data_IF_024934962011
#
_entry.id   IF_024934962011
#
_cell.length_a   1.000
_cell.length_b   1.000
_cell.length_c   1.000
_cell.angle_alpha   90.00
_cell.angle_beta   90.00
_cell.angle_gamma   90.00
#
_symmetry.space_group_name_H-M   'P 1'
#
loop_
_entity.id
_entity.type
_entity.pdbx_description
1 polymer ?
#
# COMPACT_ATOMS: atom_id res chain seq x y z
N UNK A 1 12.58 -20.29 8.67
CA UNK A 1 11.60 -20.02 9.26
C UNK A 1 11.00 -19.07 8.01
N UNK A 2 9.62 -20.04 7.51
CA UNK A 2 8.57 -18.67 6.77
C UNK A 2 7.76 -17.67 7.63
N UNK A 3 8.56 -16.62 7.43
CA UNK A 3 7.57 -15.53 8.05
C UNK A 3 6.08 -15.83 7.64
N UNK A 4 5.10 -16.24 7.95
CA UNK A 4 4.06 -16.16 8.30
C UNK A 4 3.41 -14.70 8.27
N UNK A 5 2.77 -13.83 7.65
CA UNK A 5 2.58 -12.56 7.54
C UNK A 5 0.78 -12.66 7.22
N UNK A 6 -0.27 -11.91 7.38
CA UNK A 6 -1.50 -11.84 7.01
C UNK A 6 -1.82 -10.68 6.36
N UNK A 7 -2.43 -10.68 5.20
CA UNK A 7 -2.97 -9.93 4.33
C UNK A 7 -4.58 -9.43 4.19
N UNK A 8 -5.15 -8.67 4.39
CA UNK A 8 -6.68 -8.21 3.46
C UNK A 8 -6.16 -7.65 2.76
N UNK A 9 -7.24 -7.67 1.46
CA UNK A 9 -6.85 -7.04 0.47
C UNK A 9 -8.43 -6.75 -0.52
N UNK A 10 -9.17 -5.76 -0.49
CA UNK A 10 -10.04 -5.40 -1.08
C UNK A 10 -10.06 -4.94 -2.24
N UNK A 11 -10.30 -5.53 -3.92
CA UNK A 11 -10.24 -5.99 -4.64
C UNK A 11 -11.09 -5.80 -5.65
N UNK A 12 -11.06 -5.50 -6.73
CA UNK A 12 -11.74 -5.93 -7.99
C UNK A 12 -11.98 -7.50 -8.48
N UNK A 13 -13.00 -7.81 -8.75
CA UNK A 13 -12.72 -9.30 -8.56
C UNK A 13 -11.29 -10.04 -9.78
N UNK A 14 -11.27 -9.11 -10.79
CA UNK A 14 -9.87 -9.37 -11.74
C UNK A 14 -8.99 -9.22 -11.34
N UNK A 15 -8.85 -8.56 -10.80
CA UNK A 15 -7.32 -8.18 -9.58
C UNK A 15 -6.27 -7.65 -10.54
N UNK A 16 -6.21 -6.64 -11.65
CA UNK A 16 -5.29 -5.63 -12.06
C UNK A 16 -5.21 -4.79 -11.36
N UNK A 17 -5.34 -4.22 -10.09
CA UNK A 17 -4.66 -2.66 -9.78
C UNK A 17 -4.02 -3.46 -8.95
N UNK A 18 -2.81 -1.45 -8.58
CA UNK A 18 -1.67 -1.93 -7.89
C UNK A 18 -1.70 -2.12 -6.56
N UNK A 19 -2.78 -2.28 -5.95
CA UNK A 19 -2.88 -3.51 -4.71
C UNK A 19 -3.07 -4.71 -4.71
N UNK A 20 -3.10 -5.33 -6.10
CA UNK A 20 -3.71 -6.76 -6.13
C UNK A 20 -1.85 -7.40 -6.44
N UNK A 21 -1.38 -6.36 -6.96
CA UNK A 21 0.29 -6.98 -7.73
C UNK A 21 0.87 -6.90 -6.66
N UNK A 22 0.70 -5.98 -5.59
CA UNK A 22 1.45 -6.29 -4.69
C UNK A 22 0.98 -7.55 -3.47
N UNK A 23 0.27 -8.04 -3.53
CA UNK A 23 -0.67 -9.08 -2.95
C UNK A 23 -0.38 -10.07 -3.35
N UNK A 24 -0.29 -10.24 -4.71
CA UNK A 24 -0.45 -11.63 -5.42
C UNK A 24 1.26 -12.10 -5.30
N UNK A 25 2.26 -11.02 -5.14
CA UNK A 25 3.60 -10.86 -4.36
C UNK A 25 3.86 -11.61 -3.47
N UNK A 26 2.86 -11.03 -2.44
CA UNK A 26 3.27 -11.77 -1.11
C UNK A 26 2.93 -12.98 -0.68
N UNK A 27 2.01 -13.54 -1.84
CA UNK A 27 1.47 -14.84 -1.36
C UNK A 27 2.54 -15.53 -1.99
N UNK A 28 3.60 -15.04 -2.75
CA UNK A 28 4.40 -16.04 -3.48
C UNK A 28 5.96 -15.66 -2.48
N UNK A 29 5.55 -14.73 -1.26
CA UNK A 29 6.56 -14.93 -0.62
C UNK A 29 5.95 -15.69 1.03
N UNK A 30 4.63 -16.12 0.52
CA UNK A 30 4.42 -16.88 2.11
C UNK A 30 3.90 -16.26 2.75
N UNK A 31 2.53 -15.20 2.12
CA UNK A 31 1.60 -14.19 3.20
C UNK A 31 0.30 -15.26 3.05
N UNK A 32 -0.36 -15.02 3.66
CA UNK A 32 -1.59 -15.39 3.60
C UNK A 32 -2.71 -14.59 3.59
N UNK A 33 -3.63 -14.22 2.21
CA UNK A 33 -3.98 -13.51 1.72
C UNK A 33 -5.40 -13.53 1.83
N UNK A 34 -6.38 -12.76 2.40
CA UNK A 34 -7.94 -12.41 2.48
C UNK A 34 -8.28 -11.81 1.15
N UNK A 35 -8.71 -12.30 -0.25
CA UNK A 35 -9.32 -11.00 -1.02
C UNK A 35 -10.64 -11.08 -0.59
N UNK A 36 -11.17 -9.68 -0.97
CA UNK A 36 -12.40 -9.56 -0.92
C UNK A 36 -13.02 -8.72 -2.11
N UNK A 37 -14.20 -9.10 -2.14
CA UNK A 37 -14.26 -8.41 -3.27
C UNK A 37 -16.22 -8.31 -3.18
N UNK A 38 -16.74 -8.31 -4.68
CA UNK A 38 -18.15 -8.28 -4.67
C UNK A 38 -18.54 -9.83 -5.13
N UNK A 39 -19.38 -10.59 -4.71
CA UNK A 39 -19.90 -11.74 -5.42
C UNK A 39 -20.22 -11.83 -6.97
N UNK A 40 -20.18 -13.63 -7.39
CA UNK A 40 -19.92 -13.31 -8.80
C UNK A 40 -20.88 -13.06 -9.65
N UNK A 41 -22.43 -12.91 -9.19
CA UNK A 41 -23.02 -12.51 -9.50
C UNK A 41 -23.89 -10.89 -9.40
N UNK A 42 -22.83 -10.12 -8.89
CA UNK A 42 -23.08 -8.53 -8.50
C UNK A 42 -21.68 -7.96 -9.09
N UNK A 43 -22.66 -6.55 -9.56
CA UNK A 43 -21.68 -5.48 -10.36
C UNK A 43 -20.88 -5.12 -9.22
N UNK A 44 -19.22 -4.90 -9.17
CA UNK A 44 -18.53 -4.80 -8.31
C UNK A 44 -18.83 -2.85 -7.97
N UNK A 45 -19.63 -2.20 -8.99
CA UNK A 45 -19.76 -1.13 -8.80
C UNK A 45 -20.36 -0.59 -7.84
N UNK A 46 -21.61 -1.47 -7.29
CA UNK A 46 -22.80 -1.17 -6.53
C UNK A 46 -23.37 -2.66 -6.14
N UNK A 47 -22.59 -3.37 -5.31
CA UNK A 47 -22.60 -4.66 -4.89
C UNK A 47 -23.46 -3.99 -3.50
N UNK A 48 -23.79 -5.03 -2.61
CA UNK A 48 -23.99 -4.67 -1.28
C UNK A 48 -23.03 -4.81 0.07
N UNK A 49 -21.66 -3.83 0.07
CA UNK A 49 -21.10 -3.49 0.47
C UNK A 49 -20.89 -4.09 2.43
N UNK A 50 -22.09 -3.68 2.62
CA UNK A 50 -22.80 -3.90 4.06
C UNK A 50 -22.78 -4.85 4.69
N UNK A 51 -22.75 -5.88 3.65
CA UNK A 51 -22.34 -7.73 3.87
C UNK A 51 -21.17 -7.91 4.50
N UNK A 52 -20.12 -7.05 3.90
CA UNK A 52 -18.85 -7.23 4.40
C UNK A 52 -18.85 -7.56 5.90
N UNK A 53 -18.14 -8.57 6.63
CA UNK A 53 -17.92 -8.29 7.76
C UNK A 53 -16.59 -7.74 8.28
N UNK A 54 -16.33 -6.86 8.32
CA UNK A 54 -15.27 -6.37 8.07
C UNK A 54 -14.29 -6.92 8.98
N UNK A 55 -14.76 -6.41 10.58
CA UNK A 55 -14.30 -7.31 12.05
C UNK A 55 -13.90 -8.79 11.48
N UNK A 56 -14.51 -9.27 11.51
CA UNK A 56 -14.28 -10.93 11.72
C UNK A 56 -12.85 -10.95 10.30
N UNK A 57 -13.08 -10.00 9.37
CA UNK A 57 -12.00 -10.47 8.42
C UNK A 57 -10.71 -9.65 8.46
N UNK A 58 -10.18 -8.15 9.48
CA UNK A 58 -9.39 -7.66 9.57
C UNK A 58 -9.01 -8.49 10.97
N UNK A 59 -9.68 -9.20 11.68
CA UNK A 59 -9.12 -9.39 13.10
C UNK A 59 -8.31 -9.85 12.90
N UNK A 60 -6.81 -9.85 14.12
CA UNK A 60 -5.51 -10.69 14.13
C UNK A 60 -4.82 -10.42 12.76
N UNK A 61 -4.99 -9.57 11.52
CA UNK A 61 -4.60 -9.27 10.33
C UNK A 61 -3.16 -8.37 10.52
N UNK A 62 -2.07 -8.78 9.79
CA UNK A 62 -1.14 -7.31 10.08
C UNK A 62 -1.39 -6.53 9.21
N UNK A 63 -1.80 -6.38 8.07
CA UNK A 63 -2.16 -5.74 6.65
C UNK A 63 -3.51 -6.06 5.94
N UNK A 64 -4.23 -4.10 5.55
CA UNK A 64 -4.66 -3.66 4.79
C UNK A 64 -4.10 -3.61 3.63
N UNK A 65 -4.47 -4.04 2.93
CA UNK A 65 -3.97 -3.67 0.90
C UNK A 65 -4.78 -2.91 0.28
N UNK A 66 -4.86 -2.08 -0.03
CA UNK A 66 -5.81 -1.11 -0.77
C UNK A 66 -4.93 -0.17 -2.01
N UNK A 67 -5.76 -0.25 -3.00
CA UNK A 67 -5.20 0.99 -4.31
C UNK A 67 -6.01 1.63 -3.96
N UNK A 68 -5.68 3.05 -4.68
CA UNK A 68 -5.97 4.30 -4.74
C UNK A 68 -7.17 4.22 -5.92
N UNK A 69 -7.17 3.52 -6.85
CA UNK A 69 -7.76 3.53 -7.80
C UNK A 69 -9.50 3.26 -7.65
N UNK A 70 -9.43 2.06 -6.45
CA UNK A 70 -10.35 1.31 -5.93
C UNK A 70 -11.48 2.37 -5.56
N UNK A 71 -11.36 3.51 -5.37
CA UNK A 71 -12.19 4.43 -4.64
C UNK A 71 -13.06 4.72 -6.32
N UNK A 72 -12.57 5.22 -7.37
CA UNK A 72 -13.00 5.32 -8.64
C UNK A 72 -14.06 4.48 -9.32
N UNK A 73 -14.10 3.05 -8.96
CA UNK A 73 -14.98 2.08 -9.24
C UNK A 73 -16.37 1.79 -8.78
N UNK A 74 -17.37 3.16 -8.39
CA UNK A 74 -18.14 2.85 -7.99
C UNK A 74 -18.39 3.39 -6.77
N UNK A 75 -19.69 3.73 -6.27
CA UNK A 75 -20.50 3.68 -4.76
C UNK A 75 -19.96 2.57 -3.81
N UNK A 76 -20.03 1.52 -4.12
CA UNK A 76 -19.85 0.42 -3.15
C UNK A 76 -18.38 -0.10 -2.90
N UNK A 77 -17.33 0.12 -4.14
CA UNK A 77 -16.10 0.05 -4.08
C UNK A 77 -15.70 1.53 -3.29
N UNK A 78 -15.99 2.89 -3.23
CA UNK A 78 -15.83 3.44 -2.64
C UNK A 78 -16.15 3.66 -0.92
N UNK A 79 -17.41 3.06 -0.84
CA UNK A 79 -17.81 2.66 0.54
C UNK A 79 -17.04 1.72 1.30
N UNK A 80 -16.75 0.57 0.27
CA UNK A 80 -16.04 -0.46 1.18
C UNK A 80 -14.54 -0.28 1.73
N UNK A 81 -14.20 0.70 0.66
CA UNK A 81 -12.58 1.12 0.77
C UNK A 81 -12.64 1.63 2.25
N UNK A 82 -13.07 2.83 2.22
CA UNK A 82 -13.67 2.89 3.30
C UNK A 82 -13.43 2.92 4.52
N UNK A 83 -14.81 1.91 4.72
CA UNK A 83 -15.38 1.11 5.63
C UNK A 83 -13.86 -0.03 6.27
N UNK A 84 -13.30 -0.74 5.05
CA UNK A 84 -12.11 -1.26 5.50
C UNK A 84 -11.07 -0.83 5.97
N UNK A 85 -10.50 0.27 6.13
CA UNK A 85 -9.42 1.43 6.39
C UNK A 85 -9.90 1.90 8.26
N UNK A 86 -11.66 1.80 8.56
CA UNK A 86 -11.99 2.17 9.62
C UNK A 86 -11.72 1.08 10.67
N UNK A 87 -12.41 -0.14 9.91
CA UNK A 87 -12.41 -1.47 10.88
C UNK A 87 -10.76 -1.69 10.68
N UNK A 88 -10.34 -1.63 9.97
CA UNK A 88 -8.41 -1.90 10.23
C UNK A 88 -7.91 -1.46 11.62
N UNK A 89 -8.10 0.17 11.47
CA UNK A 89 -7.63 1.08 12.64
C UNK A 89 -8.29 0.53 14.15
N UNK A 90 -9.74 -0.38 13.87
CA UNK A 90 -10.33 -0.58 15.10
C UNK A 90 -10.18 -1.88 15.72
N UNK A 91 -9.34 -2.99 14.52
CA UNK A 91 -8.93 -4.10 14.96
C UNK A 91 -7.99 -4.12 14.79
N UNK A 92 -6.45 -2.90 14.48
CA UNK A 92 -5.15 -2.85 15.05
C UNK A 92 -4.92 -3.49 13.61
N UNK A 93 -4.95 -3.90 12.51
CA UNK A 93 -4.42 -4.24 11.14
C UNK A 93 -4.41 -2.44 10.62
N UNK A 94 -3.39 -2.84 9.69
CA UNK A 94 -2.22 -1.59 9.21
C UNK A 94 -2.70 -1.45 8.12
N UNK A 95 -2.94 -0.36 7.65
CA UNK A 95 -3.44 0.11 6.12
C UNK A 95 -2.34 0.40 5.44
N UNK A 96 -1.90 -0.20 4.22
CA UNK A 96 -1.25 0.03 2.44
C UNK A 96 -1.45 0.74 1.93
N UNK A 97 -1.81 2.02 1.48
CA UNK A 97 -2.28 2.55 0.61
C UNK A 97 -1.11 2.64 -0.71
N UNK A 98 -1.72 1.95 -1.54
CA UNK A 98 -0.74 1.74 -3.26
C UNK A 98 -1.51 2.89 -3.99
N UNK A 99 -0.82 4.22 -4.23
CA UNK A 99 -1.04 5.21 -4.81
C UNK A 99 -0.63 4.84 -6.33
N UNK A 100 -1.96 4.47 -7.01
CA UNK A 100 -1.39 4.45 -8.18
C UNK A 100 -2.31 5.58 -9.63
N UNK A 101 -1.97 5.48 -10.78
CA UNK A 101 -2.45 6.65 -11.41
C UNK A 101 -3.61 5.65 -12.17
N UNK A 102 -4.87 6.46 -11.83
CA UNK A 102 -5.85 6.33 -12.59
C UNK A 102 -6.36 5.83 -14.49
N UNK A 103 -7.28 4.70 -14.92
CA UNK A 103 -7.42 4.97 -16.29
C UNK A 103 -7.57 6.14 -16.42
N UNK A 104 -8.27 6.82 -16.56
CA UNK A 104 -8.75 8.40 -16.76
C UNK A 104 -8.15 9.60 -15.77
N UNK A 105 -6.76 9.86 -16.47
CA UNK A 105 -6.30 10.82 -15.66
C UNK A 105 -6.97 12.17 -15.02
N UNK A 106 -8.39 12.48 -15.83
CA UNK A 106 -9.01 13.86 -14.93
C UNK A 106 -9.59 13.78 -13.75
N UNK A 107 -9.73 12.02 -13.36
CA UNK A 107 -10.46 11.26 -11.73
C UNK A 107 -9.16 11.45 -11.38
N UNK A 108 -8.00 11.70 -11.42
CA UNK A 108 -6.44 12.15 -10.48
C UNK A 108 -6.95 12.65 -9.18
N UNK A 109 -7.69 14.16 -9.70
CA UNK A 109 -7.99 15.08 -8.58
C UNK A 109 -8.99 14.17 -7.17
N UNK A 110 -9.84 13.78 -7.78
CA UNK A 110 -11.45 13.20 -7.29
C UNK A 110 -10.52 11.86 -6.04
N UNK A 111 -9.65 11.16 -6.89
CA UNK A 111 -8.87 10.12 -6.46
C UNK A 111 -7.71 10.50 -5.52
N UNK A 112 -7.25 11.24 -5.35
CA UNK A 112 -6.52 12.42 -4.50
C UNK A 112 -7.06 13.08 -3.19
N UNK A 113 -7.98 13.29 -3.79
CA UNK A 113 -9.51 14.32 -2.50
C UNK A 113 -9.51 13.17 -1.22
N UNK A 114 -10.04 11.82 -2.34
CA UNK A 114 -10.87 10.78 -1.54
C UNK A 114 -9.78 10.11 -0.16
N UNK A 115 -8.19 10.45 -0.97
CA UNK A 115 -7.24 9.68 0.00
C UNK A 115 -6.68 10.69 1.06
N UNK A 116 -6.43 12.16 0.99
CA UNK A 116 -6.34 13.24 1.84
C UNK A 116 -7.27 12.99 3.06
N UNK A 117 -8.53 12.81 2.99
CA UNK A 117 -9.74 12.92 3.88
C UNK A 117 -9.43 11.94 4.28
N UNK A 118 -8.76 11.23 4.04
CA UNK A 118 -8.53 9.35 5.66
C UNK A 118 -7.45 9.44 5.20
N UNK A 119 -6.04 10.45 5.27
CA UNK A 119 -5.24 9.60 4.85
C UNK A 119 -4.51 9.50 6.65
N UNK A 120 -5.05 9.78 7.27
CA UNK A 120 -4.55 9.71 9.17
C UNK A 120 -4.92 7.94 9.60
N UNK A 121 -5.77 7.73 8.17
CA UNK A 121 -5.82 6.09 8.57
C UNK A 121 -4.77 4.88 7.95
N UNK A 122 -4.05 5.67 7.20
CA UNK A 122 -3.10 5.26 6.37
C UNK A 122 -1.93 4.77 7.08
N UNK A 123 -1.15 3.72 7.41
CA UNK A 123 -0.10 3.39 7.62
C UNK A 123 1.35 3.22 6.69
N UNK A 124 0.89 3.00 5.94
CA UNK A 124 2.15 2.97 4.73
C UNK A 124 1.27 3.75 3.71
N UNK A 125 1.93 5.03 3.06
CA UNK A 125 1.40 5.55 1.43
C UNK A 125 2.32 5.31 0.93
N UNK A 126 2.05 4.30 -0.27
CA UNK A 126 3.06 3.70 -1.19
C UNK A 126 2.77 4.63 -2.09
N UNK A 127 3.57 5.32 -3.66
CA UNK A 127 3.19 5.95 -4.35
C UNK A 127 4.31 5.23 -5.54
N UNK A 128 3.32 4.35 -6.89
CA UNK A 128 3.81 4.38 -8.17
C UNK A 128 4.30 5.52 -8.91
N UNK A 129 5.77 5.01 -9.28
CA UNK A 129 6.70 6.62 -9.90
C UNK A 129 6.01 7.18 -10.15
N UNK A 130 4.92 7.26 -11.58
CA UNK A 130 4.35 7.90 -12.38
C UNK A 130 3.45 8.61 -11.48
N UNK A 131 2.35 7.98 -10.50
CA UNK A 131 1.57 8.64 -9.34
C UNK A 131 2.27 9.89 -8.38
N UNK A 132 3.61 9.73 -8.57
CA UNK A 132 4.10 10.81 -7.52
C UNK A 132 4.95 11.11 -8.13
N UNK A 133 4.81 11.60 -9.83
CA UNK A 133 4.93 12.75 -10.76
C UNK A 133 3.74 13.74 -11.02
N UNK A 134 2.47 13.33 -10.84
CA UNK A 134 1.65 14.08 -11.32
C UNK A 134 0.84 13.97 -9.93
N UNK A 135 1.03 13.56 -8.92
CA UNK A 135 0.29 14.17 -7.59
C UNK A 135 1.75 15.21 -7.10
N UNK A 136 2.80 15.34 -7.29
CA UNK A 136 3.84 16.24 -7.28
C UNK A 136 3.44 17.34 -8.27
N UNK A 137 2.77 17.70 -8.93
CA UNK A 137 2.45 18.82 -9.93
C UNK A 137 0.56 18.93 -9.37
N UNK A 138 -0.38 18.33 -8.88
CA UNK A 138 -1.30 18.51 -8.16
C UNK A 138 -1.14 19.14 -7.16
N UNK A 139 -0.23 19.11 -6.07
CA UNK A 139 0.04 19.52 -4.69
C UNK A 139 1.45 21.20 -4.89
N UNK A 140 1.85 21.34 -6.29
CA UNK A 140 2.72 22.18 -6.56
C UNK A 140 3.67 22.14 -5.64
N UNK A 141 4.61 21.13 -6.19
CA UNK A 141 5.39 20.65 -4.99
C UNK A 141 6.96 19.63 -6.24
N UNK A 142 7.93 19.68 -5.29
CA UNK A 142 9.05 18.72 -6.67
C UNK A 142 8.80 17.30 -5.52
N UNK A 143 9.00 16.29 -6.79
CA UNK A 143 9.03 14.64 -5.59
C UNK A 143 9.67 14.50 -4.61
N UNK A 144 10.69 15.44 -4.49
CA UNK A 144 11.85 15.45 -3.52
C UNK A 144 11.06 15.29 -2.42
N UNK A 145 10.23 16.66 -2.61
CA UNK A 145 9.78 17.22 -1.47
C UNK A 145 8.29 16.40 -1.02
N UNK A 146 7.88 15.86 -1.59
CA UNK A 146 6.19 15.13 -1.62
C UNK A 146 6.53 14.21 -0.63
N UNK A 147 7.22 13.28 -0.34
CA UNK A 147 6.94 12.91 0.65
C UNK A 147 6.91 12.84 2.17
N UNK A 148 8.11 13.71 2.44
CA UNK A 148 8.16 14.29 3.24
C UNK A 148 7.08 15.41 3.60
N UNK A 149 6.66 16.15 3.17
CA UNK A 149 5.59 17.06 3.23
C UNK A 149 4.19 16.05 3.57
N UNK A 150 3.86 15.65 2.33
CA UNK A 150 2.39 14.10 2.76
C UNK A 150 2.51 14.04 4.20
N UNK A 151 3.73 13.25 4.53
CA UNK A 151 4.27 12.66 6.05
C UNK A 151 3.34 13.66 6.85
N UNK A 152 4.73 14.63 6.95
CA UNK A 152 4.19 15.64 7.84
C UNK A 152 2.81 16.43 8.35
N UNK A 153 2.62 16.76 7.38
CA UNK A 153 0.95 16.88 6.98
C UNK A 153 -0.28 16.29 7.35
N UNK A 154 -0.16 15.28 6.99
CA UNK A 154 -0.54 13.99 6.77
C UNK A 154 -0.51 13.67 7.67
N UNK A 155 -0.11 13.23 8.72
CA UNK A 155 0.87 12.41 9.88
C UNK A 155 0.97 11.42 9.74
N UNK A 156 1.06 10.79 8.41
CA UNK A 156 1.64 9.30 7.79
C UNK A 156 2.80 8.54 8.48
N UNK A 157 2.33 7.81 8.89
CA UNK A 157 3.75 7.07 9.69
C UNK A 157 4.78 6.74 8.70
N UNK A 158 4.61 6.57 7.50
CA UNK A 158 5.83 6.00 6.69
C UNK A 158 4.82 6.46 4.83
N UNK A 159 5.61 7.39 4.32
CA UNK A 159 5.18 7.93 3.38
C UNK A 159 6.66 7.41 1.95
N UNK A 160 6.42 6.13 1.36
CA UNK A 160 7.70 6.10 0.45
C UNK A 160 7.41 5.93 -1.74
N UNK A 161 8.43 5.45 -1.84
CA UNK A 161 7.62 5.19 -3.34
C UNK A 161 9.53 4.54 -3.68
N UNK A 162 9.50 3.41 -4.93
CA UNK A 162 10.29 2.75 -5.47
C UNK A 162 10.21 3.29 -7.13
N UNK A 163 11.33 3.66 -7.52
CA UNK A 163 11.55 3.69 -8.65
C UNK A 163 12.01 3.10 -9.42
N UNK A 164 11.24 1.67 -9.64
CA UNK A 164 11.98 0.79 -11.17
C UNK A 164 12.63 0.43 -12.13
N UNK A 165 12.88 1.50 -12.34
CA UNK A 165 14.47 2.11 -13.23
C UNK A 165 15.85 2.01 -12.32
N UNK A 166 15.66 2.87 -11.21
CA UNK A 166 17.14 3.32 -11.14
C UNK A 166 16.83 2.10 -9.82
N UNK A 167 16.36 1.46 -9.37
CA UNK A 167 16.25 0.32 -8.03
C UNK A 167 16.30 1.04 -6.90
N UNK A 168 15.74 2.33 -6.57
CA UNK A 168 15.89 3.27 -5.46
C UNK A 168 14.60 3.05 -5.02
N UNK A 169 14.51 3.11 -3.26
CA UNK A 169 13.24 3.32 -2.77
C UNK A 169 13.49 4.86 -2.13
N UNK A 170 12.31 5.06 -2.03
CA UNK A 170 13.04 6.52 -1.28
C UNK A 170 11.84 6.56 -0.20
N UNK A 171 11.84 6.82 1.50
CA UNK A 171 11.14 6.59 2.86
C UNK A 171 11.52 7.52 3.56
N UNK A 172 10.04 8.28 3.46
CA UNK A 172 9.86 9.27 4.77
C UNK A 172 9.32 8.58 5.97
N UNK A 173 9.77 8.92 7.34
CA UNK A 173 9.34 8.55 8.45
C UNK A 173 9.77 9.05 9.53
N UNK A 174 9.02 8.86 10.52
CA UNK A 174 9.45 9.69 11.48
C UNK A 174 10.83 10.31 11.88
N UNK A 175 11.58 9.53 11.63
CA UNK A 175 13.41 9.74 12.11
C UNK A 175 13.96 10.73 11.13
N UNK A 176 13.21 10.92 9.84
CA UNK A 176 13.75 11.71 8.77
C UNK A 176 13.61 10.60 7.28
N UNK A 177 14.36 10.71 6.20
CA UNK A 177 14.14 10.31 4.96
C UNK A 177 15.29 9.46 4.76
N UNK A 178 15.03 8.24 4.28
CA UNK A 178 16.34 7.04 4.19
C UNK A 178 15.89 6.83 2.71
N UNK A 179 17.18 6.81 2.00
CA UNK A 179 17.31 6.46 0.64
C UNK A 179 17.96 4.87 0.48
N UNK A 180 17.24 4.07 -0.56
CA UNK A 180 17.87 2.63 -0.88
C UNK A 180 18.39 2.39 -1.94
N UNK A 181 19.37 2.20 -1.72
CA UNK A 181 19.73 1.80 -3.46
C UNK A 181 19.54 0.28 -3.30
N UNK A 182 18.82 -0.87 -4.42
CA UNK A 182 18.84 -2.47 -4.58
C UNK A 182 19.88 -2.94 -5.59
N UNK A 183 20.44 -3.78 -5.43
CA UNK A 183 21.29 -4.10 -6.73
C UNK A 183 20.44 -5.29 -7.26
N UNK A 184 19.55 -5.68 -7.28
CA UNK A 184 18.94 -6.34 -8.01
C UNK A 184 17.61 -5.62 -8.34
N UNK A 185 17.58 -5.36 -9.83
CA UNK A 185 15.99 -4.95 -10.77
C UNK A 185 14.62 -6.05 -10.09
N UNK A 186 13.94 -4.92 -9.47
CA UNK A 186 12.71 -5.12 -8.90
C UNK A 186 11.74 -4.64 -9.47
N UNK A 187 10.21 -5.03 -9.72
CA UNK A 187 9.42 -3.88 -9.63
C UNK A 187 8.86 -3.80 -8.28
N UNK A 188 8.32 -2.21 -8.34
CA UNK A 188 8.21 -1.83 -6.99
C UNK A 188 6.83 -2.36 -5.96
N UNK A 189 6.15 -3.42 -6.52
CA UNK A 189 4.94 -3.96 -6.07
C UNK A 189 5.71 -5.29 -5.65
N UNK A 190 6.84 -6.36 -5.94
CA UNK A 190 7.64 -6.90 -5.43
C UNK A 190 8.54 -6.76 -4.17
N UNK A 191 9.26 -5.42 -4.50
CA UNK A 191 9.66 -4.32 -3.52
C UNK A 191 8.71 -4.60 -2.11
N UNK A 192 7.34 -3.76 -2.50
CA UNK A 192 6.78 -3.26 -1.34
C UNK A 192 5.82 -4.79 -0.71
N UNK A 193 6.26 -5.55 -1.33
CA UNK A 193 5.87 -7.03 -0.51
C UNK A 193 6.85 -7.87 0.10
N UNK A 194 8.08 -7.61 -0.07
CA UNK A 194 8.95 -7.58 0.67
C UNK A 194 9.42 -6.67 2.26
N UNK A 195 8.82 -5.30 1.51
CA UNK A 195 8.95 -4.30 2.61
C UNK A 195 7.80 -4.26 3.66
N UNK A 196 7.12 -4.79 3.30
CA UNK A 196 5.22 -4.89 4.22
C UNK A 196 5.76 -6.05 5.36
N UNK A 197 6.71 -7.20 4.50
CA UNK A 197 7.16 -8.84 5.10
C UNK A 197 8.07 -8.15 5.89
N UNK A 198 9.26 -7.26 5.88
CA UNK A 198 10.11 -7.39 6.60
C UNK A 198 9.26 -6.43 7.87
N UNK A 199 8.66 -5.59 7.96
CA UNK A 199 7.59 -4.70 8.81
C UNK A 199 7.01 -5.41 9.30
N UNK A 200 6.72 -6.56 9.19
CA UNK A 200 5.97 -7.53 9.81
C UNK A 200 6.19 -8.51 11.09
N UNK A 201 7.57 -8.22 10.55
CA UNK A 201 9.02 -9.37 11.95
C UNK A 201 9.58 -8.46 12.93
N UNK A 202 9.28 -6.77 12.48
CA UNK A 202 10.17 -5.84 13.30
C UNK A 202 9.54 -4.85 14.06
N UNK A 203 10.30 -4.32 14.64
CA UNK A 203 9.35 -2.74 15.39
C UNK A 203 9.49 -1.63 14.52
N UNK A 204 8.90 -0.74 14.58
CA UNK A 204 9.03 0.63 13.69
C UNK A 204 9.78 1.62 13.84
N UNK A 205 10.86 1.55 14.07
CA UNK A 205 12.49 2.07 14.15
C UNK A 205 12.91 2.37 13.13
N UNK A 206 13.95 2.90 12.96
CA UNK A 206 14.86 3.66 11.81
C UNK A 206 15.83 2.52 11.01
N UNK A 207 16.45 1.93 12.10
CA UNK A 207 17.19 0.82 11.54
C UNK A 207 16.59 -0.91 11.16
N UNK A 208 15.59 -0.87 11.48
CA UNK A 208 14.10 -1.76 11.13
C UNK A 208 13.64 -1.59 9.94
N UNK A 209 12.92 -0.30 9.92
CA UNK A 209 12.60 -0.06 8.34
C UNK A 209 13.52 -0.13 7.44
N UNK A 210 15.18 0.71 7.62
CA UNK A 210 15.89 0.25 7.06
C UNK A 210 16.14 -1.39 6.12
N UNK A 211 16.25 -2.07 7.44
CA UNK A 211 16.59 -2.95 7.31
C UNK A 211 15.39 -3.95 6.78
N UNK A 212 13.96 -3.54 6.69
CA UNK A 212 13.37 -4.35 5.88
C UNK A 212 13.40 -3.83 4.13
N UNK A 213 13.54 -2.39 4.31
CA UNK A 213 13.65 -1.83 2.96
C UNK A 213 14.93 -2.51 2.05
N UNK A 214 15.83 -2.85 2.69
CA UNK A 214 17.03 -3.95 2.39
C UNK A 214 17.12 -5.33 1.96
N UNK A 215 15.68 -5.87 2.90
CA UNK A 215 16.08 -7.32 3.01
C UNK A 215 16.15 -8.17 2.00
N UNK A 216 16.28 -8.05 0.66
CA UNK A 216 16.35 -8.69 -0.52
C UNK A 216 18.04 -8.84 -0.55
N UNK A 217 18.57 -7.84 -0.52
CA UNK A 217 20.79 -7.52 -0.06
C UNK A 217 20.62 -8.73 0.82
N UNK A 218 19.87 -8.72 1.92
CA UNK A 218 20.84 -9.21 3.07
C UNK A 218 20.38 -11.61 2.53
N UNK A 219 19.47 -11.50 1.93
CA UNK A 219 19.32 -13.24 1.77
C UNK A 219 20.56 -13.27 0.40
N UNK A 220 21.20 -12.52 -0.55
CA UNK A 220 22.65 -13.11 -0.67
C UNK A 220 23.77 -13.43 0.35
N UNK A 221 23.18 -12.88 0.90
CA UNK A 221 24.74 -13.30 1.93
C UNK A 221 24.32 -14.80 2.63
N UNK A 222 23.25 -15.18 2.92
CA UNK A 222 23.00 -16.59 3.39
C UNK A 222 22.88 -17.87 3.01
N UNK A 223 23.42 -17.61 1.15
CA UNK A 223 23.45 -18.67 0.15
C UNK A 223 24.95 -18.48 -0.04
N UNK A 224 25.44 -18.91 0.57
CA UNK A 224 27.35 -19.22 0.34
C UNK A 224 27.71 -20.20 1.31
#
# INVERSE_FOLDING_TARGET
MSAHFSIVNFRHPEGSDAGSLVTDCAIDLGATVDIISSQKDELFSNFNYGNINWRDLLQNKHWLVNSSTTVLQGISPSNAWGASMIFGELEGTKTVMVVDVPADVNQLSEMWGSIINRIRQIHILFFTSKALDLISKLENTSNQLLLSKIRLKGLVPIVCTYDDNKNIAQIAHSSGEISVKLEIQLTYYYWLANFINGLSLINSNKDDILHAASYLNNRKNQII
#
